data_IF_400352882763
#
_entry.id   IF_400352882763
#
_cell.length_a   1.000
_cell.length_b   1.000
_cell.length_c   1.000
_cell.angle_alpha   90.00
_cell.angle_beta   90.00
_cell.angle_gamma   90.00
#
_symmetry.space_group_name_H-M   'P 1'
#
loop_
_entity.id
_entity.type
_entity.pdbx_description
1 polymer ?
#
# COMPACT_ATOMS: atom_id res chain seq x y z
N UNK A 1 11.18 14.78 3.02
CA UNK A 1 10.02 15.61 3.84
C UNK A 1 8.76 15.71 3.36
N UNK A 2 8.79 17.04 2.26
CA UNK A 2 7.63 17.38 1.99
C UNK A 2 6.21 15.82 1.22
N UNK A 3 7.20 15.35 0.82
CA UNK A 3 5.85 13.78 0.35
C UNK A 3 5.43 13.16 1.56
N UNK A 4 6.32 12.93 2.23
CA UNK A 4 5.92 12.29 3.97
C UNK A 4 4.57 12.90 4.52
N UNK A 5 5.02 14.66 4.59
CA UNK A 5 3.87 15.71 5.16
C UNK A 5 2.66 15.52 4.30
N UNK A 6 2.51 15.59 2.82
CA UNK A 6 1.54 15.35 2.06
C UNK A 6 0.22 13.85 2.81
N UNK A 7 1.45 12.36 2.19
CA UNK A 7 1.12 11.31 3.12
C UNK A 7 0.26 11.71 4.11
N UNK A 8 0.96 11.94 5.48
CA UNK A 8 -0.10 12.19 6.77
C UNK A 8 -1.27 13.20 6.61
N UNK A 9 -1.13 14.16 5.85
CA UNK A 9 -2.30 15.10 5.79
C UNK A 9 -3.67 14.68 5.20
N UNK A 10 -2.88 13.97 4.38
CA UNK A 10 -4.63 12.67 3.46
C UNK A 10 -5.01 11.88 4.46
N UNK A 11 -4.42 11.30 5.21
CA UNK A 11 -4.19 10.27 6.37
C UNK A 11 -5.20 10.64 7.41
N UNK A 12 -4.54 12.06 7.67
CA UNK A 12 -5.75 12.33 8.36
C UNK A 12 -7.05 12.97 8.37
N UNK A 13 -6.74 13.54 6.84
CA UNK A 13 -8.79 13.48 6.64
C UNK A 13 -9.01 12.21 6.35
N UNK A 14 -8.52 11.62 5.77
CA UNK A 14 -9.41 10.25 6.09
C UNK A 14 -9.49 9.74 7.31
N UNK A 15 -9.34 9.50 8.15
CA UNK A 15 -9.30 9.39 9.81
C UNK A 15 -10.40 10.22 10.17
N UNK A 16 -10.26 11.63 9.41
CA UNK A 16 -11.53 12.78 9.91
C UNK A 16 -12.86 12.20 9.33
N UNK A 17 -12.55 11.76 8.32
CA UNK A 17 -14.33 11.75 7.57
C UNK A 17 -14.52 10.35 7.73
N UNK A 18 -13.63 9.52 7.81
CA UNK A 18 -14.41 7.69 8.44
C UNK A 18 -14.47 7.58 9.62
N UNK A 19 -13.55 8.24 10.85
CA UNK A 19 -13.80 7.99 12.54
C UNK A 19 -14.90 8.15 12.54
N UNK A 20 -15.65 9.24 12.72
CA UNK A 20 -16.93 9.65 12.91
C UNK A 20 -18.14 8.85 12.11
N UNK A 21 -18.02 8.20 11.26
CA UNK A 21 -18.61 6.96 10.66
C UNK A 21 -18.91 5.90 11.43
N UNK A 22 -17.64 5.47 11.53
CA UNK A 22 -17.53 4.11 11.93
C UNK A 22 -17.89 4.05 13.38
N UNK A 23 -17.46 5.40 14.19
CA UNK A 23 -18.25 5.56 15.57
C UNK A 23 -19.80 4.98 16.15
N UNK A 24 -20.51 6.36 14.83
CA UNK A 24 -21.84 5.79 14.71
C UNK A 24 -22.53 4.53 14.45
N UNK A 25 -21.38 3.11 13.80
CA UNK A 25 -21.84 2.14 13.20
C UNK A 25 -21.78 1.27 14.19
N UNK A 26 -20.94 1.20 15.63
CA UNK A 26 -20.72 0.38 16.70
C UNK A 26 -20.36 -0.69 16.42
N UNK A 27 -19.95 -0.92 15.36
CA UNK A 27 -19.23 -2.28 14.86
C UNK A 27 -18.35 -2.33 15.20
N UNK A 28 -17.31 -3.43 16.16
CA UNK A 28 -16.23 -3.02 16.37
C UNK A 28 -15.04 -3.99 15.82
N UNK A 29 -15.65 -4.57 14.83
CA UNK A 29 -14.91 -5.18 14.08
C UNK A 29 -14.08 -4.34 12.73
N UNK A 30 -15.37 -3.00 12.33
CA UNK A 30 -15.21 -2.32 11.23
C UNK A 30 -13.82 -1.06 11.61
N UNK A 31 -13.86 -1.01 12.72
CA UNK A 31 -12.41 -0.34 13.54
C UNK A 31 -11.07 -0.59 13.04
N UNK A 32 -11.15 -2.24 13.57
CA UNK A 32 -10.39 -2.52 13.20
C UNK A 32 -9.32 -2.51 11.54
N UNK A 33 -10.55 -3.28 10.62
CA UNK A 33 -10.40 -3.38 9.67
C UNK A 33 -9.89 -1.81 8.53
N UNK A 34 -10.70 -1.05 9.47
CA UNK A 34 -10.48 0.47 8.61
C UNK A 34 -9.05 0.59 9.52
N UNK A 35 -8.35 0.51 10.18
CA UNK A 35 -7.05 0.95 10.55
C UNK A 35 -6.23 0.33 10.24
N UNK A 36 -6.47 -1.03 9.94
CA UNK A 36 -5.67 -2.32 9.51
C UNK A 36 -5.58 -1.72 7.69
N UNK A 37 -6.19 -1.54 7.43
CA UNK A 37 -6.13 -0.94 5.76
C UNK A 37 -5.09 0.66 5.46
N UNK A 38 -5.34 1.36 6.55
CA UNK A 38 -4.62 2.76 6.66
C UNK A 38 -3.28 2.68 6.97
N UNK A 39 -3.08 1.75 7.91
CA UNK A 39 -1.18 1.91 8.48
C UNK A 39 -1.26 0.92 7.27
N UNK A 40 -1.36 -0.02 6.10
CA UNK A 40 -0.95 -0.68 5.39
C UNK A 40 -0.30 0.30 4.27
N UNK A 41 -1.86 1.13 3.71
CA UNK A 41 -1.50 2.34 3.27
C UNK A 41 -0.44 3.59 3.36
N UNK A 42 -0.46 3.54 4.33
CA UNK A 42 0.82 4.62 4.85
C UNK A 42 1.83 3.99 5.22
N UNK A 43 2.17 2.82 5.42
CA UNK A 43 3.51 1.91 5.33
C UNK A 43 3.83 1.62 4.29
N UNK A 44 3.51 1.24 2.75
CA UNK A 44 3.64 0.98 1.71
C UNK A 44 4.35 2.37 0.95
N UNK A 45 3.55 3.97 1.35
CA UNK A 45 3.78 5.02 0.94
C UNK A 45 5.13 5.60 1.73
N UNK A 46 5.12 5.02 2.77
CA UNK A 46 6.59 5.37 4.13
C UNK A 46 8.01 4.33 2.90
N UNK A 47 7.29 3.30 2.55
CA UNK A 47 8.55 2.48 2.32
C UNK A 47 8.98 3.27 0.65
N UNK A 48 8.09 3.72 0.16
CA UNK A 48 7.99 4.29 -1.24
C UNK A 48 9.18 5.63 -1.25
N UNK A 49 9.08 6.09 0.41
CA UNK A 49 9.47 7.60 -0.19
C UNK A 49 11.03 7.80 0.88
N UNK A 50 10.76 6.63 1.87
CA UNK A 50 12.19 6.29 2.74
C UNK A 50 12.76 6.08 1.48
N UNK A 51 14.21 6.80 1.46
CA UNK A 51 14.99 6.16 0.28
C UNK A 51 15.91 4.88 0.33
N UNK A 52 14.93 3.86 1.34
CA UNK A 52 15.31 2.73 1.52
C UNK A 52 15.35 2.50 0.46
N UNK A 53 16.63 1.73 -0.99
CA UNK A 53 16.38 0.81 -1.99
C UNK A 53 15.48 -0.61 -2.08
N UNK A 54 13.74 0.25 -1.78
CA UNK A 54 12.83 -0.47 -1.91
C UNK A 54 13.32 -0.95 -3.79
N UNK A 55 13.50 -2.45 -4.04
CA UNK A 55 13.98 -3.03 -5.35
C UNK A 55 12.77 -2.38 -6.33
N UNK A 56 12.85 -1.82 -7.13
CA UNK A 56 11.90 -1.14 -7.62
C UNK A 56 10.70 -1.58 -8.34
N UNK A 57 9.47 -1.00 -8.68
CA UNK A 57 8.63 -1.73 -8.71
C UNK A 57 8.67 -2.63 -9.76
N UNK A 58 9.20 -2.30 -11.21
CA UNK A 58 9.85 -2.95 -11.74
C UNK A 58 10.68 -4.10 -11.94
N UNK A 59 11.54 -4.28 -10.67
CA UNK A 59 12.53 -5.76 -10.44
C UNK A 59 11.43 -6.82 -9.60
N UNK A 60 10.30 -6.22 -8.68
CA UNK A 60 8.89 -6.79 -8.20
C UNK A 60 8.12 -7.54 -9.48
N UNK A 61 8.22 -6.69 -10.30
CA UNK A 61 7.50 -7.28 -11.55
C UNK A 61 7.96 -8.30 -12.64
N UNK A 62 9.45 -7.90 -12.82
CA UNK A 62 10.31 -8.80 -13.60
C UNK A 62 10.68 -9.94 -12.59
N UNK A 63 10.73 -10.35 -10.97
CA UNK A 63 10.69 -11.61 -10.44
C UNK A 63 8.73 -12.26 -10.62
N UNK A 64 8.22 -11.74 -10.71
CA UNK A 64 6.81 -12.23 -11.19
C UNK A 64 6.84 -12.56 -12.91
N UNK A 65 7.00 -11.92 -13.72
CA UNK A 65 7.53 -12.45 -14.80
C UNK A 65 8.66 -13.23 -15.69
N UNK A 66 9.20 -12.97 -14.70
CA UNK A 66 10.20 -13.88 -15.37
C UNK A 66 10.30 -15.73 -15.45
N UNK A 67 9.48 -16.05 -14.73
CA UNK A 67 9.10 -17.55 -14.49
C UNK A 67 8.15 -17.87 -15.90
N UNK A 68 7.90 -16.81 -15.90
CA UNK A 68 6.03 -16.76 -16.91
C UNK A 68 7.22 -16.37 -18.87
N UNK A 69 8.08 -15.66 -18.54
CA UNK A 69 8.70 -15.80 -19.94
C UNK A 69 9.30 -16.64 -20.24
N UNK A 70 10.05 -17.16 -18.78
CA UNK A 70 10.91 -18.69 -19.47
C UNK A 70 10.26 -19.49 -20.38
N UNK A 71 9.13 -19.83 -19.54
CA UNK A 71 7.51 -20.97 -20.21
C UNK A 71 7.37 -20.26 -21.50
N UNK A 72 7.27 -18.86 -21.72
CA UNK A 72 6.92 -18.64 -23.48
C UNK A 72 7.67 -19.25 -23.81
N UNK A 73 9.11 -18.64 -23.55
CA UNK A 73 10.28 -19.13 -24.40
C UNK A 73 10.68 -20.28 -24.88
N UNK A 74 10.23 -21.22 -23.38
CA UNK A 74 10.47 -22.74 -23.66
C UNK A 74 9.14 -23.51 -24.60
N UNK A 75 8.57 -22.88 -24.99
CA UNK A 75 6.92 -23.00 -25.37
C UNK A 75 7.16 -22.86 -27.14
N UNK A 76 7.84 -21.84 -27.26
CA UNK A 76 8.74 -21.40 -28.59
C UNK A 76 9.58 -21.96 -29.75
N UNK A 77 10.47 -22.72 -28.85
CA UNK A 77 11.44 -23.54 -29.16
C UNK A 77 11.37 -24.96 -29.36
#
# INVERSE_FOLDING_TARGET
MLKIIIILFVAAMIIFIEYPTIKQKNIKSDKVSFFMFLIIGIGINLIANINIKVPSLIKWLKIVYQPISQLVASWLS
#
